data_IF_469954022441
#
_entry.id   IF_469954022441
#
_cell.length_a   1.000
_cell.length_b   1.000
_cell.length_c   1.000
_cell.angle_alpha   90.00
_cell.angle_beta   90.00
_cell.angle_gamma   90.00
#
_symmetry.space_group_name_H-M   'P 1'
#
loop_
_entity.id
_entity.type
_entity.pdbx_description
1 polymer ?
#
# COMPACT_ATOMS: atom_id res chain seq x y z
N UNK A 1 -5.27 -26.41 6.77
CA UNK A 1 -5.33 -24.81 7.19
C UNK A 1 -3.91 -24.44 6.62
N UNK A 2 -3.54 -24.25 6.36
CA UNK A 2 -2.06 -23.04 6.12
C UNK A 2 -2.10 -21.98 6.95
N UNK A 3 -1.82 -21.88 8.57
CA UNK A 3 -1.80 -20.55 9.11
C UNK A 3 -0.25 -20.16 8.55
N UNK A 4 -0.17 -19.31 7.67
CA UNK A 4 0.61 -18.12 7.17
C UNK A 4 1.06 -17.28 8.29
N UNK A 5 1.86 -17.63 9.21
CA UNK A 5 2.25 -16.36 10.24
C UNK A 5 3.11 -15.55 9.48
N UNK A 6 2.83 -14.20 9.24
CA UNK A 6 3.64 -13.01 8.75
C UNK A 6 4.30 -12.52 9.70
N UNK A 7 5.37 -12.84 9.55
CA UNK A 7 6.26 -12.92 10.89
C UNK A 7 6.93 -11.53 10.35
N UNK A 8 7.10 -10.90 9.43
CA UNK A 8 7.62 -9.74 9.52
C UNK A 8 6.43 -8.54 10.00
N UNK A 9 6.83 -8.21 10.85
CA UNK A 9 6.14 -6.95 11.71
C UNK A 9 6.29 -5.96 10.76
N UNK A 10 5.67 -5.24 9.67
CA UNK A 10 5.32 -4.06 8.99
C UNK A 10 5.62 -2.77 9.12
N UNK A 11 6.97 -2.34 9.41
CA UNK A 11 7.06 -0.84 9.90
C UNK A 11 6.41 0.37 10.18
N UNK A 12 5.52 0.21 8.33
CA UNK A 12 4.76 1.14 8.41
C UNK A 12 3.29 1.37 8.63
N UNK A 13 2.55 -0.33 9.07
CA UNK A 13 1.74 -0.57 9.45
C UNK A 13 1.33 0.27 10.33
N UNK A 14 1.91 0.97 11.60
CA UNK A 14 1.35 1.53 12.62
C UNK A 14 1.66 3.40 12.16
N UNK A 15 2.25 3.64 11.31
CA UNK A 15 2.65 5.23 11.38
C UNK A 15 1.41 5.70 10.40
N UNK A 16 0.82 6.55 11.14
CA UNK A 16 -0.01 7.22 10.89
C UNK A 16 0.35 8.75 10.96
N UNK A 17 1.93 9.35 10.89
CA UNK A 17 1.80 10.47 10.87
C UNK A 17 1.88 10.95 9.60
N UNK A 18 1.85 12.45 9.64
CA UNK A 18 1.78 13.01 8.29
C UNK A 18 2.74 13.29 7.76
N UNK A 19 2.88 12.16 6.18
CA UNK A 19 4.03 12.68 4.96
C UNK A 19 3.36 12.27 3.78
N UNK A 20 4.38 11.77 2.53
CA UNK A 20 4.10 11.30 1.40
C UNK A 20 5.13 10.08 1.75
N UNK A 21 4.20 9.13 1.09
CA UNK A 21 5.39 7.15 0.43
C UNK A 21 5.50 7.99 -0.93
N UNK A 22 6.98 7.94 -0.57
CA UNK A 22 7.64 7.63 -2.19
C UNK A 22 8.22 6.41 -2.47
N UNK A 23 8.73 6.51 -3.63
CA UNK A 23 9.34 4.89 -4.65
C UNK A 23 10.23 4.91 -4.06
N UNK A 24 11.11 3.64 -3.29
CA UNK A 24 12.20 3.79 -2.96
C UNK A 24 13.46 3.93 -3.79
N UNK A 25 13.26 3.62 -5.04
CA UNK A 25 13.99 4.15 -6.32
C UNK A 25 14.17 4.97 -7.46
N UNK A 26 13.07 5.99 -7.69
CA UNK A 26 13.15 7.02 -8.12
C UNK A 26 12.58 8.13 -7.24
N UNK A 27 11.98 8.11 -6.07
CA UNK A 27 11.63 8.94 -5.18
C UNK A 27 10.02 9.91 -5.57
N UNK A 28 9.54 8.75 -6.46
CA UNK A 28 8.41 9.60 -6.64
C UNK A 28 7.01 9.24 -5.98
N UNK A 29 6.33 10.51 -5.51
CA UNK A 29 5.34 10.44 -4.68
C UNK A 29 4.46 9.51 -5.15
N UNK A 30 4.03 8.74 -4.77
CA UNK A 30 2.95 7.49 -4.77
C UNK A 30 1.68 7.57 -4.04
N UNK A 31 1.53 7.28 -2.75
CA UNK A 31 0.81 7.64 -1.67
C UNK A 31 0.80 8.77 -0.83
N UNK A 32 -0.38 9.53 -0.10
CA UNK A 32 -0.39 10.33 0.87
C UNK A 32 -0.73 9.80 2.34
N UNK A 33 0.23 9.84 3.19
CA UNK A 33 -0.73 9.54 4.59
C UNK A 33 -2.04 9.99 5.06
N UNK A 34 -2.87 10.86 4.20
CA UNK A 34 -3.88 10.92 4.48
C UNK A 34 -5.18 10.48 3.78
N UNK A 35 -4.65 9.48 3.00
CA UNK A 35 -5.28 8.52 2.25
C UNK A 35 -5.17 7.04 2.59
N UNK A 36 -4.73 6.94 3.98
CA UNK A 36 -4.22 5.58 4.71
C UNK A 36 -5.32 5.36 5.23
N UNK A 37 -5.96 4.37 5.94
CA UNK A 37 -6.95 4.07 6.61
C UNK A 37 -6.48 3.11 7.66
N UNK A 38 -7.20 3.15 8.57
CA UNK A 38 -6.72 2.02 9.73
C UNK A 38 -7.50 0.50 9.04
N UNK A 39 -6.56 -0.34 8.92
CA UNK A 39 -7.02 -1.90 8.51
C UNK A 39 -5.82 -2.82 9.53
N UNK A 40 -7.08 -4.12 9.94
CA UNK A 40 -6.59 -5.57 10.36
C UNK A 40 -5.38 -5.93 9.74
N UNK A 41 -4.76 -5.84 8.16
CA UNK A 41 -4.08 -6.40 7.45
C UNK A 41 -2.73 -5.85 8.01
N UNK A 42 -1.46 -7.20 7.71
CA UNK A 42 0.06 -6.82 8.04
C UNK A 42 0.30 -6.07 7.17
N UNK A 43 -0.01 -5.50 6.19
CA UNK A 43 0.29 -4.60 4.84
C UNK A 43 -0.50 -3.37 5.12
N UNK A 44 0.39 -1.65 4.52
CA UNK A 44 -0.59 -0.66 4.76
C UNK A 44 -1.46 -0.76 3.19
N UNK A 45 -2.37 -0.02 3.99
CA UNK A 45 -3.97 0.00 2.90
C UNK A 45 -3.88 1.18 2.77
N UNK A 46 -4.17 1.56 1.37
CA UNK A 46 -4.33 3.16 0.84
C UNK A 46 -5.75 2.77 0.45
N UNK A 47 -6.61 4.06 0.26
CA UNK A 47 -7.91 4.76 -0.52
C UNK A 47 -7.18 4.91 -2.34
N UNK A 48 -6.60 5.54 -2.30
CA UNK A 48 -6.26 6.37 -3.77
C UNK A 48 -4.73 6.70 -3.46
N UNK A 49 -4.21 7.11 -4.77
CA UNK A 49 -3.08 7.62 -5.42
C UNK A 49 -3.01 9.05 -4.76
N UNK A 50 -1.86 9.37 -4.90
CA UNK A 50 -1.85 10.88 -5.16
C UNK A 50 -2.02 11.82 -6.45
N UNK A 51 -1.55 10.81 -7.42
CA UNK A 51 -1.79 11.04 -9.03
C UNK A 51 -2.08 9.65 -9.41
N UNK A 52 -2.85 9.90 -10.47
CA UNK A 52 -3.81 8.30 -11.60
C UNK A 52 -2.32 8.04 -12.15
N UNK A 53 -1.24 8.76 -12.56
CA UNK A 53 -0.46 8.37 -13.01
C UNK A 53 0.88 7.78 -12.42
N UNK A 54 0.77 7.73 -11.48
CA UNK A 54 1.55 7.10 -10.08
C UNK A 54 2.18 5.54 -9.53
N UNK A 55 0.92 5.06 -10.78
CA UNK A 55 1.11 3.81 -10.43
C UNK A 55 -0.06 3.06 -11.78
N UNK A 56 1.01 1.98 -12.40
CA UNK A 56 0.38 1.39 -13.61
C UNK A 56 0.00 -0.11 -13.21
N UNK A 57 -1.33 -0.39 -12.92
CA UNK A 57 -2.12 -1.46 -12.66
C UNK A 57 -1.57 -2.53 -13.79
N UNK A 58 -1.17 -4.01 -13.59
CA UNK A 58 -0.91 -4.78 -14.54
C UNK A 58 -2.14 -6.14 -13.82
N UNK A 59 -3.14 -6.45 -14.27
CA UNK A 59 -3.64 -7.81 -14.28
C UNK A 59 -2.93 -9.11 -14.12
N UNK A 60 -2.76 -9.48 -12.95
CA UNK A 60 -2.29 -10.82 -12.92
C UNK A 60 -2.62 -12.04 -13.11
N UNK A 61 -3.99 -12.04 -13.48
CA UNK A 61 -5.06 -13.34 -13.51
C UNK A 61 -6.46 -12.60 -14.26
N UNK A 62 -7.01 -13.11 -15.36
CA UNK A 62 -7.76 -12.71 -15.99
C UNK A 62 -8.80 -12.63 -15.27
N UNK A 63 -10.18 -11.44 -14.64
CA UNK A 63 -11.35 -11.73 -13.96
C UNK A 63 -10.44 -10.98 -12.43
N UNK A 64 -9.36 -11.20 -11.83
CA UNK A 64 -9.04 -10.75 -10.72
C UNK A 64 -9.51 -9.03 -10.42
N UNK A 65 -9.92 -8.59 -11.15
CA UNK A 65 -10.78 -7.17 -10.65
C UNK A 65 -12.06 -7.54 -10.82
N UNK A 66 -12.78 -7.13 -9.72
CA UNK A 66 -14.26 -7.42 -9.78
C UNK A 66 -14.41 -5.91 -8.79
#
# INVERSE_FOLDING_TARGET
MSFCSFAGGEVFKNHFETGTYVCSKCGYELFSSKVKYQHSSPWPAFTETIHKDSVSKVEERPGALK
#
